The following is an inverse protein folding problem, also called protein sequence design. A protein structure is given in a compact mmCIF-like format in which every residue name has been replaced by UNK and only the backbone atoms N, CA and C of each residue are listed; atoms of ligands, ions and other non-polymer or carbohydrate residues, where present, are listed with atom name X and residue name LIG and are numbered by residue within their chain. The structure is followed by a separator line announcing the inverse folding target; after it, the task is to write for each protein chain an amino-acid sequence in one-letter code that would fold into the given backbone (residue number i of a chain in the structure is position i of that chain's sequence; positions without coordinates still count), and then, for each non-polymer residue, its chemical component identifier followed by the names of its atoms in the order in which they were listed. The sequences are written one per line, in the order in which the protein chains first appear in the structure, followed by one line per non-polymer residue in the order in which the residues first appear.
data_IF_732389490982
#
_entry.id   IF_732389490982
#
_cell.length_a   1.000
_cell.length_b   1.000
_cell.length_c   1.000
_cell.angle_alpha   90.00
_cell.angle_beta   90.00
_cell.angle_gamma   90.00
#
_symmetry.space_group_name_H-M   'P 1'
#
loop_
_entity.id
_entity.type
_entity.pdbx_description
1 polymer ?
#
# COMPACT_ATOMS: atom_id res chain seq x y z
N UNK A 1 -32.90 -52.82 16.98
CA UNK A 1 -32.92 -51.80 17.22
C UNK A 1 -32.47 -50.55 18.73
N UNK A 2 -31.49 -49.67 18.51
CA UNK A 2 -30.65 -48.70 19.50
C UNK A 2 -31.36 -48.54 20.18
N UNK A 3 -31.33 -48.51 21.65
CA UNK A 3 -32.07 -47.49 22.65
C UNK A 3 -32.40 -46.04 22.84
N UNK A 4 -33.26 -45.30 22.51
CA UNK A 4 -33.44 -43.86 22.19
C UNK A 4 -32.24 -42.73 22.68
N UNK A 5 -31.53 -43.36 24.40
CA UNK A 5 -30.69 -42.32 24.26
C UNK A 5 -29.24 -42.78 23.63
N UNK A 6 -29.01 -44.01 22.86
CA UNK A 6 -27.61 -44.17 22.09
C UNK A 6 -27.84 -43.37 20.42
N UNK A 7 -28.89 -43.50 20.16
CA UNK A 7 -29.12 -43.09 18.88
C UNK A 7 -29.36 -41.13 19.07
N UNK A 8 -29.50 -40.74 20.17
CA UNK A 8 -29.74 -39.16 20.62
C UNK A 8 -28.26 -38.71 19.96
N UNK A 9 -27.28 -39.64 21.28
CA UNK A 9 -26.42 -39.18 21.56
C UNK A 9 -25.07 -39.26 19.88
N UNK A 10 -25.70 -40.38 19.51
CA UNK A 10 -24.91 -40.44 17.98
C UNK A 10 -25.21 -39.59 17.00
N UNK A 11 -26.33 -39.16 17.11
CA UNK A 11 -26.37 -37.86 16.38
C UNK A 11 -26.38 -36.41 16.86
N UNK A 12 -26.25 -36.02 17.93
CA UNK A 12 -25.27 -35.42 18.53
C UNK A 12 -23.90 -34.63 18.24
N UNK A 13 -23.21 -36.55 18.05
CA UNK A 13 -21.96 -36.40 17.93
C UNK A 13 -21.59 -36.10 16.38
N UNK A 14 -22.44 -37.03 15.51
CA UNK A 14 -22.49 -36.50 13.92
C UNK A 14 -22.60 -34.59 13.98
N UNK A 15 -23.30 -33.90 14.76
CA UNK A 15 -23.56 -32.70 14.28
C UNK A 15 -22.80 -32.13 14.69
N UNK A 16 -21.90 -32.51 15.82
CA UNK A 16 -21.02 -31.71 16.52
C UNK A 16 -19.69 -31.98 15.42
N UNK A 17 -19.29 -33.22 14.58
CA UNK A 17 -18.23 -32.82 13.72
C UNK A 17 -18.80 -32.30 12.15
N UNK A 18 -20.14 -32.39 11.99
CA UNK A 18 -20.39 -31.01 11.22
C UNK A 18 -20.10 -29.68 11.29
N UNK A 19 -20.32 -29.23 12.48
CA UNK A 19 -20.15 -28.43 12.97
C UNK A 19 -18.60 -28.06 12.87
N UNK A 20 -17.48 -28.48 13.42
CA UNK A 20 -16.30 -28.18 13.08
C UNK A 20 -15.94 -28.43 11.65
N UNK A 21 -16.39 -28.86 10.84
CA UNK A 21 -16.10 -28.96 9.47
C UNK A 21 -15.87 -27.54 8.85
N UNK A 22 -16.58 -26.81 9.55
CA UNK A 22 -17.02 -25.11 8.54
C UNK A 22 -16.00 -24.34 9.16
N UNK A 23 -14.67 -24.21 10.18
CA UNK A 23 -13.75 -23.54 10.43
C UNK A 23 -12.53 -23.57 9.41
N UNK A 24 -12.46 -24.91 8.64
CA UNK A 24 -10.90 -24.67 8.21
C UNK A 24 -10.99 -24.25 6.40
N UNK A 25 -11.54 -23.46 6.01
CA UNK A 25 -12.26 -22.68 5.12
C UNK A 25 -12.22 -21.60 5.00
N UNK A 26 -11.02 -20.66 5.67
CA UNK A 26 -10.65 -18.65 6.12
C UNK A 26 -10.33 -18.51 4.46
N UNK A 27 -10.69 -17.63 3.94
CA UNK A 27 -10.37 -17.19 2.58
C UNK A 27 -8.99 -17.17 2.34
N UNK A 28 -8.39 -17.93 1.32
CA UNK A 28 -7.23 -17.56 0.41
C UNK A 28 -7.38 -16.03 -0.12
N UNK A 29 -6.89 -15.26 1.00
CA UNK A 29 -6.34 -13.95 0.57
C UNK A 29 -4.99 -14.19 -0.02
N UNK A 30 -4.62 -14.22 -1.13
CA UNK A 30 -3.47 -14.14 -2.12
C UNK A 30 -3.32 -12.36 -2.32
N UNK A 31 -2.53 -12.47 -1.14
CA UNK A 31 -2.17 -10.83 -0.65
C UNK A 31 -1.12 -10.34 -1.80
N UNK A 32 -1.21 -9.79 -3.39
CA UNK A 32 -0.33 -9.41 -3.90
C UNK A 32 1.01 -8.66 -3.01
N UNK A 33 2.10 -8.83 -3.68
CA UNK A 33 3.54 -8.86 -3.04
C UNK A 33 4.10 -7.60 -2.81
N UNK A 34 3.34 -6.69 -2.78
CA UNK A 34 3.46 -5.12 -2.15
C UNK A 34 2.98 -4.82 -0.85
N UNK A 35 3.46 -5.78 -0.01
CA UNK A 35 3.58 -5.40 1.70
C UNK A 35 4.79 -4.65 1.72
N UNK A 36 4.75 -3.53 1.78
CA UNK A 36 5.67 -2.50 2.00
C UNK A 36 5.68 -2.88 3.99
N UNK A 37 6.90 -3.08 4.49
CA UNK A 37 7.43 -3.99 5.78
C UNK A 37 7.21 -2.66 6.84
N UNK A 38 5.70 -2.90 7.31
CA UNK A 38 5.40 -2.25 8.54
C UNK A 38 6.95 -1.46 9.39
N UNK A 39 6.22 -0.11 9.18
CA UNK A 39 7.70 0.65 10.11
C UNK A 39 7.20 0.52 10.89
N UNK A 40 8.50 0.51 11.99
CA UNK A 40 8.69 0.33 13.42
C UNK A 40 8.43 1.61 13.77
N UNK A 41 7.42 2.12 14.86
CA UNK A 41 7.20 3.27 14.81
C UNK A 41 7.74 3.87 16.27
N UNK A 42 8.35 2.57 16.86
CA UNK A 42 9.10 3.02 18.47
C UNK A 42 10.60 3.33 18.51
N UNK A 43 10.93 4.57 17.97
CA UNK A 43 12.24 5.26 17.80
C UNK A 43 12.58 5.31 15.97
N UNK A 44 11.66 5.56 15.31
CA UNK A 44 12.20 5.99 13.97
C UNK A 44 11.60 7.53 13.35
N UNK A 45 12.21 7.71 11.74
CA UNK A 45 12.08 8.44 11.15
C UNK A 45 11.99 7.84 9.53
N UNK A 46 10.35 8.37 9.19
CA UNK A 46 9.71 8.16 8.32
C UNK A 46 10.06 9.36 6.96
N UNK A 47 10.60 9.29 6.03
CA UNK A 47 11.03 10.18 4.89
C UNK A 47 10.37 9.96 3.69
N UNK A 48 9.41 11.14 3.18
CA UNK A 48 8.33 10.90 2.18
C UNK A 48 9.27 12.09 0.86
N UNK A 49 9.82 11.84 -0.19
CA UNK A 49 9.60 12.31 -1.17
C UNK A 49 8.68 12.59 -2.26
N UNK A 50 8.54 13.80 -2.52
CA UNK A 50 7.63 13.97 -3.79
C UNK A 50 7.87 15.03 -4.86
N UNK A 51 7.83 14.97 -5.85
CA UNK A 51 8.11 16.61 -6.97
C UNK A 51 6.68 16.43 -7.48
N UNK A 52 5.99 17.66 -7.05
CA UNK A 52 4.90 18.70 -7.47
C UNK A 52 5.51 19.58 -9.02
N UNK A 53 4.88 19.19 -10.47
CA UNK A 53 4.76 19.88 -11.50
C UNK A 53 3.88 21.19 -11.24
N UNK A 54 4.95 22.52 -11.25
CA UNK A 54 4.11 24.07 -10.66
C UNK A 54 4.05 24.67 -11.54
N UNK A 55 4.68 25.01 -12.50
CA UNK A 55 4.38 25.63 -13.66
C UNK A 55 5.76 25.49 -15.02
N UNK A 56 5.46 26.26 -16.11
CA UNK A 56 6.12 26.25 -17.03
C UNK A 56 7.50 26.20 -17.37
N UNK A 57 8.04 26.38 -15.80
CA UNK A 57 9.82 26.97 -15.51
C UNK A 57 10.28 25.90 -14.09
N UNK A 58 8.95 26.25 -13.12
CA UNK A 58 9.31 25.48 -11.94
C UNK A 58 8.57 24.08 -11.53
N UNK A 59 9.75 23.29 -11.42
CA UNK A 59 8.66 22.12 -10.24
C UNK A 59 8.74 22.40 -8.65
N UNK A 60 8.59 21.67 -8.03
CA UNK A 60 8.69 21.73 -6.64
C UNK A 60 9.08 20.29 -6.29
N UNK A 61 9.81 20.52 -5.10
CA UNK A 61 10.29 18.77 -4.29
C UNK A 61 10.03 18.73 -2.93
N UNK A 62 9.08 18.15 -2.06
CA UNK A 62 8.38 18.08 -1.01
C UNK A 62 8.86 17.19 -0.01
N UNK A 63 9.44 17.50 0.92
CA UNK A 63 10.79 16.72 1.94
C UNK A 63 9.44 16.38 2.96
N UNK A 64 9.11 15.39 3.17
CA UNK A 64 8.41 15.42 4.56
C UNK A 64 8.86 14.19 5.60
N UNK A 65 9.68 14.63 6.72
CA UNK A 65 10.10 13.90 7.73
C UNK A 65 9.06 13.66 8.79
N UNK A 66 8.91 12.32 9.13
CA UNK A 66 7.69 12.07 11.15
C UNK A 66 8.94 11.86 11.60
N UNK A 67 9.11 11.94 12.16
CA UNK A 67 9.59 11.32 13.71
C UNK A 67 8.95 11.21 14.44
N UNK A 68 8.98 9.76 14.91
CA UNK A 68 8.02 8.22 15.50
C UNK A 68 9.06 8.19 16.86
N UNK A 69 7.93 7.83 17.87
CA UNK A 69 8.87 8.08 19.64
C UNK A 69 7.86 7.37 20.06
N UNK A 70 7.59 6.42 20.57
CA UNK A 70 6.70 5.53 21.36
C UNK A 70 5.19 5.10 20.75
N UNK A 71 5.38 4.54 19.04
CA UNK A 71 4.41 4.58 18.42
C UNK A 71 3.53 6.16 17.78
N UNK A 72 3.84 6.73 18.56
CA UNK A 72 3.57 8.06 18.47
C UNK A 72 4.62 9.18 17.29
N UNK A 73 3.63 10.13 16.39
CA UNK A 73 4.17 11.03 16.03
C UNK A 73 4.68 12.15 17.05
N UNK A 74 6.08 12.33 17.06
CA UNK A 74 6.53 13.23 17.92
C UNK A 74 6.42 14.87 16.93
N UNK A 75 6.93 14.63 15.57
CA UNK A 75 6.94 15.95 14.75
C UNK A 75 7.10 15.23 13.22
N UNK A 76 6.46 16.60 12.87
CA UNK A 76 6.38 16.36 11.51
C UNK A 76 7.27 17.75 10.38
N UNK A 77 8.06 17.52 9.85
CA UNK A 77 8.87 18.47 9.24
C UNK A 77 8.71 18.19 8.16
N UNK A 78 8.78 19.31 7.08
CA UNK A 78 8.06 19.62 5.96
C UNK A 78 9.20 20.85 5.56
N UNK A 79 9.96 20.32 4.23
CA UNK A 79 10.93 20.76 3.63
C UNK A 79 10.06 21.29 1.98
N UNK A 80 9.94 22.12 1.25
CA UNK A 80 9.85 22.71 0.17
C UNK A 80 10.50 23.19 -0.80
N UNK A 81 10.69 22.81 -1.83
CA UNK A 81 12.29 23.36 -2.15
C UNK A 81 11.64 23.57 -4.06
N UNK A 82 12.15 24.84 -4.51
CA UNK A 82 11.50 24.98 -6.05
C UNK A 82 12.80 24.57 -6.78
N UNK A 83 13.13 23.92 -7.57
CA UNK A 83 13.49 23.29 -9.06
C UNK A 83 13.16 24.06 -10.17
N UNK A 84 14.23 23.65 -11.06
CA UNK A 84 13.82 24.07 -12.49
C UNK A 84 13.33 22.97 -13.42
N UNK A 85 12.04 23.26 -13.97
CA UNK A 85 11.23 22.05 -14.78
C UNK A 85 12.07 21.10 -15.49
N UNK A 86 12.31 19.84 -15.83
CA UNK A 86 12.65 19.44 -17.02
C UNK A 86 12.06 19.71 -18.25
N UNK A 87 12.49 19.81 -19.60
CA UNK A 87 11.78 19.75 -20.49
C UNK A 87 10.40 18.23 -20.69
N UNK A 88 9.87 18.82 -21.70
CA UNK A 88 8.37 16.93 -22.10
C UNK A 88 9.23 16.48 -22.72
N UNK A 89 8.84 15.19 -22.39
CA UNK A 89 8.92 14.25 -23.89
C UNK A 89 7.50 13.78 -24.33
N UNK A 90 7.86 13.60 -25.83
CA UNK A 90 6.75 13.14 -26.10
C UNK A 90 6.25 11.29 -25.95
N UNK A 91 5.52 11.04 -25.08
CA UNK A 91 4.84 9.63 -24.72
C UNK A 91 3.85 9.28 -25.23
N UNK A 92 3.31 7.94 -25.53
CA UNK A 92 2.30 7.34 -25.91
C UNK A 92 1.69 7.17 -24.47
N UNK A 93 0.06 7.81 -24.94
CA UNK A 93 -0.77 7.38 -23.90
C UNK A 93 -1.86 6.79 -24.39
N UNK A 94 -3.20 6.04 -23.45
CA UNK A 94 -3.64 5.55 -24.13
C UNK A 94 -5.16 5.89 -23.23
N UNK A 95 -6.35 5.88 -23.85
CA UNK A 95 -7.63 6.14 -23.92
C UNK A 95 -8.45 5.32 -23.03
N UNK A 96 -9.44 5.76 -22.67
CA UNK A 96 -10.40 4.63 -21.72
C UNK A 96 -10.96 3.59 -22.64
N UNK A 97 -10.77 3.79 -24.01
CA UNK A 97 -11.38 2.68 -24.74
C UNK A 97 -10.18 1.93 -25.39
N UNK A 98 -8.94 1.99 -24.94
CA UNK A 98 -7.79 1.47 -25.81
C UNK A 98 -7.31 2.15 -27.33
N UNK A 99 -7.55 3.59 -27.67
CA UNK A 99 -6.97 4.25 -28.78
C UNK A 99 -5.45 4.90 -28.02
N UNK A 100 -4.89 4.72 -28.94
CA UNK A 100 -3.17 5.31 -28.43
C UNK A 100 -2.98 6.76 -28.89
N UNK A 101 -2.45 7.18 -28.24
CA UNK A 101 -1.99 8.85 -29.26
C UNK A 101 -0.52 9.50 -28.57
N UNK A 102 -0.07 10.16 -29.70
CA UNK A 102 1.25 10.58 -29.17
C UNK A 102 0.58 12.31 -28.16
N UNK A 103 1.33 11.94 -27.09
CA UNK A 103 1.04 12.96 -26.05
C UNK A 103 2.89 13.66 -25.55
N UNK A 104 2.42 15.14 -25.41
CA UNK A 104 3.59 15.63 -25.05
C UNK A 104 3.29 15.32 -23.12
N UNK A 105 3.98 14.81 -22.57
CA UNK A 105 4.65 15.13 -21.06
C UNK A 105 5.57 15.56 -20.45
N UNK A 106 5.45 16.30 -19.21
CA UNK A 106 6.78 16.58 -18.46
C UNK A 106 7.17 15.26 -18.48
N UNK A 107 8.92 15.49 -17.93
CA UNK A 107 9.64 14.00 -17.69
C UNK A 107 9.53 14.38 -16.10
N UNK A 108 9.52 13.14 -15.55
CA UNK A 108 9.71 12.61 -14.16
C UNK A 108 11.33 13.03 -13.79
N UNK A 109 11.25 12.69 -12.68
CA UNK A 109 13.09 13.43 -12.12
C UNK A 109 13.56 11.52 -11.44
N UNK A 110 14.37 11.47 -11.55
CA UNK A 110 15.04 10.41 -11.17
C UNK A 110 15.39 11.01 -9.48
N UNK A 111 15.30 10.76 -8.59
CA UNK A 111 15.60 10.71 -7.11
C UNK A 111 16.64 9.39 -6.63
N UNK A 112 18.02 10.37 -6.01
CA UNK A 112 18.80 9.03 -5.69
C UNK A 112 18.82 9.60 -4.08
N UNK A 113 18.81 8.36 -3.14
CA UNK A 113 18.84 8.93 -1.46
C UNK A 113 20.06 7.93 -1.40
N UNK A 114 21.27 8.63 -0.48
CA UNK A 114 22.47 8.46 -0.14
C UNK A 114 21.97 8.41 1.55
N UNK A 115 22.18 7.39 2.34
CA UNK A 115 22.33 7.39 3.87
C UNK A 115 23.58 7.23 4.24
N UNK A 116 24.51 7.91 5.03
CA UNK A 116 26.00 7.83 5.52
C UNK A 116 25.48 6.98 6.73
#
# INVERSE_FOLDING_TARGET
MPKPAIAAIVILSILLVLALSFIISGPNNQQGDDQGVAVDHDGSVETVLSVEHADSTHDVILTTHKVWIKSGVYSTIVHRDTIPTLDSLNTTAENSVGDTKTVRAKKDYQLFITVK
#
